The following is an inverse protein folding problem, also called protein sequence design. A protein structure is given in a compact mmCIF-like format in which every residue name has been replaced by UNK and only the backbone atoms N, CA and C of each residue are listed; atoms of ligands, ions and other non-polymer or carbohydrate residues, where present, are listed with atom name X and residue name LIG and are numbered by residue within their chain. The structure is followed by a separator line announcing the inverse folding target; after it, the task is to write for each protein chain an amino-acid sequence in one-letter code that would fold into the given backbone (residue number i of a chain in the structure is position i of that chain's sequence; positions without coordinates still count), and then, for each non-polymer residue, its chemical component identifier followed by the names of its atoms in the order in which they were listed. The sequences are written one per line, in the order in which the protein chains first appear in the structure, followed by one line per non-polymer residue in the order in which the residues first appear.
data_IF_221291867704
#
_entry.id   IF_221291867704
#
_cell.length_a   1.000
_cell.length_b   1.000
_cell.length_c   1.000
_cell.angle_alpha   90.00
_cell.angle_beta   90.00
_cell.angle_gamma   90.00
#
_symmetry.space_group_name_H-M   'P 1'
#
loop_
_entity.id
_entity.type
_entity.pdbx_description
1 polymer ?
#
# COMPACT_ATOMS: atom_id res chain seq x y z
N UNK A 1 -10.90 0.04 29.38
CA UNK A 1 -10.38 -1.30 28.82
C UNK A 1 -10.71 -1.33 27.40
N UNK A 2 -10.05 -0.91 26.62
CA UNK A 2 -10.56 -1.73 25.19
C UNK A 2 -10.68 -3.00 25.03
N UNK A 3 -11.80 -3.24 24.30
CA UNK A 3 -11.93 -4.13 24.14
C UNK A 3 -10.94 -5.17 23.26
N UNK A 4 -10.06 -6.06 23.00
CA UNK A 4 -9.58 -6.23 21.92
C UNK A 4 -9.93 -6.78 20.91
N UNK A 5 -10.11 -6.07 20.11
CA UNK A 5 -10.73 -6.10 18.47
C UNK A 5 -10.30 -7.40 18.17
N UNK A 6 -11.38 -8.96 18.40
CA UNK A 6 -10.86 -10.08 17.72
C UNK A 6 -10.79 -9.96 16.02
N UNK A 7 -9.81 -10.37 15.64
CA UNK A 7 -9.35 -10.29 14.38
C UNK A 7 -10.09 -11.79 13.25
N UNK A 8 -11.00 -11.38 12.22
CA UNK A 8 -11.82 -12.10 11.65
C UNK A 8 -11.01 -12.96 10.82
N UNK A 9 -11.82 -14.09 10.90
CA UNK A 9 -10.73 -15.51 10.17
C UNK A 9 -11.50 -15.57 8.64
N UNK A 10 -10.76 -15.03 7.64
CA UNK A 10 -11.31 -14.50 6.14
C UNK A 10 -11.51 -16.15 5.31
N UNK A 11 -11.34 -17.45 6.28
CA UNK A 11 -11.52 -18.67 5.67
C UNK A 11 -12.92 -19.45 5.79
N UNK A 12 -13.64 -18.27 7.14
CA UNK A 12 -14.71 -18.70 7.57
C UNK A 12 -15.82 -18.39 6.73
N UNK A 13 -17.04 -19.27 6.98
CA UNK A 13 -18.21 -18.96 5.53
C UNK A 13 -19.04 -17.32 5.54
N UNK A 14 -19.26 -16.65 6.87
CA UNK A 14 -19.49 -15.40 7.02
C UNK A 14 -18.84 -14.28 7.43
N UNK A 15 -17.32 -14.59 6.83
CA UNK A 15 -16.81 -13.65 7.68
C UNK A 15 -16.42 -12.05 6.86
N UNK A 16 -17.11 -12.04 5.90
CA UNK A 16 -17.48 -11.32 5.71
C UNK A 16 -18.84 -10.47 5.67
N UNK A 17 -19.52 -10.98 6.48
CA UNK A 17 -20.96 -10.41 7.33
C UNK A 17 -20.29 -9.68 8.89
N UNK A 18 -19.68 -10.51 9.01
CA UNK A 18 -18.88 -10.15 10.47
C UNK A 18 -17.90 -9.26 10.26
N UNK A 19 -17.42 -8.68 9.11
CA UNK A 19 -16.68 -7.74 8.71
C UNK A 19 -17.32 -6.72 8.42
N UNK A 20 -18.50 -6.27 7.56
CA UNK A 20 -19.26 -5.70 7.63
C UNK A 20 -20.42 -5.20 8.60
N UNK A 21 -20.43 -6.03 9.83
CA UNK A 21 -21.41 -5.66 11.25
C UNK A 21 -19.88 -4.57 11.96
N UNK A 22 -18.81 -5.25 11.98
CA UNK A 22 -17.81 -4.59 12.66
C UNK A 22 -17.68 -2.91 12.21
N UNK A 23 -17.71 -3.16 11.22
CA UNK A 23 -17.31 -2.00 10.27
C UNK A 23 -18.57 -0.92 10.45
N UNK A 24 -19.54 -1.33 10.63
CA UNK A 24 -20.71 -0.21 10.93
C UNK A 24 -20.92 -0.12 12.03
N UNK A 25 -19.70 -0.90 13.69
CA UNK A 25 -19.73 -0.62 15.05
C UNK A 25 -18.45 0.11 15.49
N UNK A 26 -17.59 0.01 14.69
CA UNK A 26 -16.05 0.14 15.35
C UNK A 26 -15.32 1.21 14.11
N UNK A 27 -15.89 1.51 13.09
CA UNK A 27 -15.47 2.06 11.75
C UNK A 27 -14.17 1.61 11.10
N UNK A 28 -13.54 0.16 11.81
CA UNK A 28 -12.44 -0.22 11.10
C UNK A 28 -12.75 -1.67 11.83
N UNK A 29 -12.27 -2.46 10.87
CA UNK A 29 -12.01 -3.99 11.54
C UNK A 29 -10.63 -4.53 11.39
N UNK A 30 -10.20 -5.91 11.84
CA UNK A 30 -9.28 -6.57 11.45
C UNK A 30 -9.55 -7.80 11.14
N UNK A 31 -9.04 -8.05 9.83
CA UNK A 31 -8.96 -9.71 9.17
C UNK A 31 -7.74 -10.81 9.28
N UNK A 32 -7.85 -11.64 9.07
CA UNK A 32 -6.85 -12.38 9.71
C UNK A 32 -6.68 -13.24 8.46
N UNK A 33 -5.34 -13.03 7.38
CA UNK A 33 -5.49 -13.36 6.19
C UNK A 33 -5.18 -14.75 5.80
N UNK A 34 -5.31 -15.53 5.11
CA UNK A 34 -5.02 -17.18 4.97
C UNK A 34 -3.76 -17.28 4.64
N UNK A 35 -3.38 -18.36 5.35
CA UNK A 35 -1.72 -18.55 5.04
C UNK A 35 -0.70 -18.26 3.79
N UNK A 36 -1.48 -18.72 2.67
CA UNK A 36 -0.85 -18.06 1.14
C UNK A 36 -0.34 -16.68 1.17
N UNK A 37 -2.10 -15.80 1.26
CA UNK A 37 -1.69 -14.46 0.99
C UNK A 37 -0.96 -13.96 1.92
N UNK A 38 -0.23 -14.38 3.30
CA UNK A 38 0.19 -14.04 4.69
C UNK A 38 1.75 -14.04 4.28
N UNK A 39 2.24 -15.49 3.40
CA UNK A 39 3.53 -15.65 2.71
C UNK A 39 3.61 -14.60 1.57
N UNK A 40 2.54 -14.76 1.12
CA UNK A 40 2.53 -13.81 -0.24
C UNK A 40 3.19 -11.88 0.03
N UNK A 41 2.00 -11.48 1.46
CA UNK A 41 2.81 -10.31 2.25
C UNK A 41 4.17 -10.28 2.71
N UNK A 42 4.63 -11.45 3.30
CA UNK A 42 6.19 -11.69 3.93
C UNK A 42 7.15 -11.54 2.79
N UNK A 43 6.95 -12.16 1.55
CA UNK A 43 7.56 -11.96 0.17
C UNK A 43 7.70 -10.66 -0.32
N UNK A 44 6.46 -9.61 -0.26
CA UNK A 44 6.49 -8.31 -0.98
C UNK A 44 7.36 -7.61 0.09
N UNK A 45 7.19 -7.25 1.20
CA UNK A 45 8.45 -7.07 2.04
C UNK A 45 9.71 -7.23 2.14
N UNK A 46 10.49 -8.48 1.43
CA UNK A 46 11.43 -8.98 1.40
C UNK A 46 11.92 -8.99 -0.42
N UNK A 47 11.20 -8.59 -0.99
CA UNK A 47 11.09 -7.87 -2.35
C UNK A 47 11.85 -6.52 -2.71
N UNK A 48 10.60 -5.51 -1.48
CA UNK A 48 10.99 -4.07 -1.38
C UNK A 48 12.29 -4.42 -0.83
N UNK A 49 12.70 -4.61 0.41
CA UNK A 49 13.93 -4.51 0.66
C UNK A 49 15.08 -4.78 -0.60
N UNK A 50 15.06 -5.97 -1.26
CA UNK A 50 15.98 -5.84 -1.85
C UNK A 50 16.18 -5.05 -2.82
N UNK A 51 15.16 -4.24 -4.13
CA UNK A 51 15.18 -3.38 -4.26
C UNK A 51 15.21 -1.93 -4.03
N UNK A 52 14.45 -1.73 -2.61
CA UNK A 52 15.33 -0.56 -2.03
C UNK A 52 16.93 -0.11 -2.04
N UNK A 53 17.21 -1.66 -1.68
CA UNK A 53 18.77 -1.36 -1.55
C UNK A 53 19.62 -1.64 -2.84
N UNK A 54 18.78 -1.95 -4.41
CA UNK A 54 19.67 -2.12 -5.67
C UNK A 54 19.23 -0.28 -6.35
N UNK A 55 20.81 -0.03 -6.85
CA UNK A 55 20.83 1.23 -7.34
C UNK A 55 19.63 1.29 -8.36
N UNK A 56 20.10 0.55 -9.18
CA UNK A 56 19.06 0.02 -10.54
C UNK A 56 17.41 0.16 -10.65
N UNK A 57 16.94 -0.93 -9.77
CA UNK A 57 16.03 -0.85 -9.12
C UNK A 57 15.11 0.37 -8.71
N UNK A 58 15.96 1.19 -8.28
CA UNK A 58 15.47 2.13 -7.24
C UNK A 58 15.45 3.50 -8.35
N UNK A 59 16.32 3.71 -9.28
CA UNK A 59 16.49 4.87 -10.52
C UNK A 59 15.47 4.22 -11.29
N UNK A 60 14.90 2.93 -11.80
CA UNK A 60 13.60 2.55 -12.46
C UNK A 60 12.25 2.60 -12.41
N UNK A 61 12.39 2.62 -10.75
CA UNK A 61 11.23 2.84 -9.98
C UNK A 61 10.79 4.17 -9.69
N UNK A 62 11.67 5.07 -9.97
CA UNK A 62 11.67 6.55 -9.77
C UNK A 62 10.30 7.25 -10.04
N UNK A 63 9.41 7.73 -9.33
CA UNK A 63 8.09 8.90 -9.56
C UNK A 63 8.75 9.28 -10.43
N UNK A 64 8.29 9.53 -11.58
CA UNK A 64 8.45 10.72 -12.63
C UNK A 64 8.35 12.27 -12.04
N UNK A 65 9.41 12.81 -11.99
CA UNK A 65 9.36 14.61 -11.46
C UNK A 65 8.37 15.39 -11.56
N UNK A 66 7.57 15.09 -12.59
CA UNK A 66 6.09 15.65 -13.15
C UNK A 66 4.99 15.35 -12.35
N UNK A 67 5.25 13.97 -11.89
CA UNK A 67 3.80 13.65 -11.46
C UNK A 67 4.51 13.22 -9.50
N UNK A 68 5.03 14.28 -9.19
CA UNK A 68 5.68 13.49 -7.91
C UNK A 68 4.78 14.40 -6.87
N UNK A 69 4.17 15.21 -7.11
CA UNK A 69 2.73 15.94 -6.36
C UNK A 69 1.69 15.52 -6.85
N UNK A 70 1.57 14.70 -7.29
CA UNK A 70 0.03 13.76 -7.90
C UNK A 70 -0.05 12.72 -7.08
N UNK A 71 -0.53 12.94 -5.93
CA UNK A 71 -1.14 11.56 -4.70
C UNK A 71 -1.37 11.27 -5.02
N UNK A 72 -2.84 11.51 -6.15
CA UNK A 72 -3.78 10.78 -6.94
C UNK A 72 -3.55 9.82 -7.76
N UNK A 73 -2.74 9.85 -8.19
CA UNK A 73 -2.16 9.40 -9.79
C UNK A 73 -0.77 8.87 -10.07
N UNK A 74 0.07 9.05 -8.88
CA UNK A 74 1.44 8.70 -8.78
C UNK A 74 2.18 7.30 -8.56
N UNK A 75 2.59 6.83 -9.68
CA UNK A 75 3.52 5.19 -9.03
C UNK A 75 4.95 5.13 -9.23
N UNK A 76 5.41 5.16 -7.98
CA UNK A 76 6.98 4.70 -7.90
C UNK A 76 7.25 5.04 -6.51
N UNK A 77 8.69 4.65 -6.91
CA UNK A 77 9.62 4.85 -5.30
C UNK A 77 9.84 6.01 -5.10
N UNK A 78 10.04 6.52 -3.87
CA UNK A 78 10.49 8.10 -2.93
C UNK A 78 10.81 7.68 -2.23
N UNK A 79 12.73 7.92 -2.21
CA UNK A 79 13.54 8.20 -1.33
C UNK A 79 13.47 9.32 -0.51
N UNK A 80 12.57 9.64 0.62
CA UNK A 80 12.43 10.44 0.82
C UNK A 80 13.63 10.47 2.42
N UNK A 81 13.89 11.59 3.78
CA UNK A 81 15.01 11.32 4.77
C UNK A 81 14.92 10.62 5.39
N UNK A 82 13.62 10.25 6.02
CA UNK A 82 13.57 9.33 6.62
C UNK A 82 12.53 8.40 6.37
N UNK A 83 12.18 7.94 5.45
CA UNK A 83 11.54 7.08 4.82
C UNK A 83 12.02 6.90 3.35
N UNK A 84 12.09 5.38 2.70
CA UNK A 84 11.94 5.05 1.76
C UNK A 84 10.04 3.98 1.43
N UNK A 85 9.48 4.36 0.42
CA UNK A 85 8.80 4.01 -0.39
C UNK A 85 8.42 3.57 -1.44
N UNK A 86 7.77 2.55 -1.91
CA UNK A 86 6.86 2.35 -3.32
C UNK A 86 5.47 2.55 -2.64
N UNK A 87 4.58 3.55 -4.15
CA UNK A 87 3.89 3.37 -3.71
C UNK A 87 2.63 2.60 -5.63
N UNK A 88 1.80 2.05 -5.69
CA UNK A 88 0.92 1.70 -6.58
C UNK A 88 -0.21 1.62 -6.00
N UNK A 89 -1.00 2.94 -7.27
CA UNK A 89 -2.13 2.89 -7.66
C UNK A 89 -2.50 1.44 -8.69
N UNK A 90 -2.95 0.51 -8.93
CA UNK A 90 -2.99 -0.24 -9.90
C UNK A 90 -4.50 -0.38 -10.66
N UNK A 91 -5.10 0.82 -10.20
CA UNK A 91 -6.08 1.09 -11.34
C UNK A 91 -5.67 1.67 -12.19
N UNK A 92 -4.27 2.44 -12.00
CA UNK A 92 -3.51 3.48 -13.10
C UNK A 92 -2.06 2.50 -13.81
N UNK A 93 -2.47 2.66 -15.03
CA UNK A 93 -0.47 2.64 -15.62
C UNK A 93 0.24 2.78 -14.98
N UNK A 94 1.08 2.17 -14.57
CA UNK A 94 2.47 2.59 -13.98
C UNK A 94 3.20 3.23 -15.04
N UNK A 95 3.23 4.75 -15.37
CA UNK A 95 4.40 5.51 -16.29
C UNK A 95 5.53 5.33 -15.24
N UNK A 96 6.81 4.40 -15.68
CA UNK A 96 7.78 4.76 -14.92
C UNK A 96 8.68 5.28 -15.63
N UNK A 97 8.51 6.17 -16.75
CA UNK A 97 9.59 7.00 -17.72
C UNK A 97 10.40 5.94 -18.81
N UNK A 98 10.50 4.59 -18.62
CA UNK A 98 11.06 3.69 -19.07
C UNK A 98 10.97 2.02 -18.88
N UNK A 99 11.86 1.30 -19.26
CA UNK A 99 11.65 0.10 -19.12
C UNK A 99 11.87 -0.21 -17.40
N UNK A 100 11.11 -1.41 -16.93
CA UNK A 100 11.39 -1.81 -15.39
C UNK A 100 12.21 -3.31 -15.97
N UNK A 101 13.67 -3.39 -16.00
CA UNK A 101 14.26 -4.18 -16.02
C UNK A 101 15.22 -5.24 -15.14
N UNK A 102 15.37 -4.55 -13.72
CA UNK A 102 16.02 -4.84 -12.89
C UNK A 102 15.12 -6.14 -12.15
N UNK A 103 15.94 -7.24 -11.89
CA UNK A 103 15.05 -8.25 -11.75
C UNK A 103 14.85 -7.92 -10.23
N UNK A 104 15.09 -7.05 -9.22
CA UNK A 104 14.53 -7.04 -8.17
C UNK A 104 13.35 -5.86 -7.86
N UNK A 105 13.32 -4.78 -9.16
CA UNK A 105 12.46 -4.17 -9.53
C UNK A 105 10.93 -5.18 -10.18
N UNK A 106 11.34 -5.82 -11.09
CA UNK A 106 10.42 -6.48 -11.68
C UNK A 106 9.59 -7.63 -10.77
N UNK A 107 10.36 -8.31 -9.93
CA UNK A 107 9.76 -8.82 -8.87
C UNK A 107 9.06 -8.22 -7.78
N UNK A 108 9.34 -7.41 -7.58
CA UNK A 108 8.38 -6.54 -6.41
C UNK A 108 7.44 -5.76 -7.08
N UNK A 109 7.33 -5.53 -7.99
CA UNK A 109 6.17 -4.87 -9.04
C UNK A 109 4.90 -6.15 -9.15
N UNK A 110 5.76 -7.09 -9.42
CA UNK A 110 4.55 -8.72 -9.66
C UNK A 110 4.59 -8.98 -8.46
N UNK A 111 5.03 -9.05 -7.40
CA UNK A 111 4.25 -9.20 -5.75
C UNK A 111 3.65 -8.08 -5.55
N UNK A 112 3.57 -7.41 -5.35
CA UNK A 112 2.89 -6.07 -5.51
C UNK A 112 1.58 -5.72 -5.46
N UNK A 113 1.13 -6.23 -7.03
CA UNK A 113 0.41 -5.88 -7.85
C UNK A 113 -0.86 -7.45 -7.33
N UNK A 114 0.29 -8.75 -7.02
CA UNK A 114 -0.98 -9.64 -6.76
C UNK A 114 -1.25 -9.39 -5.78
N UNK A 115 -0.56 -8.83 -4.77
CA UNK A 115 -1.23 -8.40 -2.99
C UNK A 115 -2.01 -7.77 -3.26
N UNK A 116 -1.83 -6.51 -3.72
CA UNK A 116 -3.25 -5.44 -4.21
C UNK A 116 -4.46 -6.06 -4.40
N UNK A 117 -4.55 -6.92 -5.57
CA UNK A 117 -5.60 -7.25 -5.95
C UNK A 117 -6.18 -8.54 -5.27
N UNK A 118 -5.10 -9.10 -4.36
CA UNK A 118 -5.96 -9.54 -3.21
C UNK A 118 -6.72 -9.29 -2.40
N UNK A 119 -6.16 -8.06 -1.78
CA UNK A 119 -6.74 -7.40 -1.15
C UNK A 119 -7.72 -6.66 -1.26
N UNK A 120 -7.68 -6.14 -2.78
CA UNK A 120 -8.99 -5.51 -3.40
C UNK A 120 -10.19 -6.62 -3.29
N UNK A 121 -9.89 -7.78 -4.03
CA UNK A 121 -11.02 -8.75 -3.66
C UNK A 121 -11.34 -9.05 -2.36
N UNK A 122 -10.65 -9.17 -1.36
CA UNK A 122 -11.37 -9.28 0.43
C UNK A 122 -12.32 -8.01 0.46
N UNK A 123 -11.74 -6.44 0.80
CA UNK A 123 -12.53 -5.48 0.56
C UNK A 123 -13.54 -5.37 -0.53
N UNK A 124 -13.71 -5.67 -1.66
CA UNK A 124 -14.97 -6.01 -2.65
C UNK A 124 -15.46 -7.09 -1.76
N UNK A 125 -15.87 -8.24 -1.42
CA UNK A 125 -16.81 -9.00 -0.99
C UNK A 125 -17.44 -8.36 0.68
N UNK A 126 -16.28 -7.53 0.90
CA UNK A 126 -17.15 -6.56 2.72
C UNK A 126 -18.08 -5.72 1.84
N UNK A 127 -17.47 -4.99 0.97
CA UNK A 127 -18.87 -3.76 0.39
C UNK A 127 -20.01 -4.52 -0.43
N UNK A 128 -19.48 -5.49 -1.06
CA UNK A 128 -21.23 -6.68 -1.79
C UNK A 128 -21.59 -6.82 -0.27
N UNK A 129 -21.16 -7.13 0.19
CA UNK A 129 -22.27 -7.05 1.94
C UNK A 129 -22.87 -6.10 2.66
N UNK A 130 -22.31 -5.17 2.70
CA UNK A 130 -22.49 -3.19 3.27
C UNK A 130 -23.47 -2.82 1.72
N UNK A 131 -23.46 -3.20 0.61
CA UNK A 131 -24.45 -2.47 -0.54
C UNK A 131 -25.48 -3.46 -0.23
N UNK A 132 -25.81 -4.40 0.96
CA UNK A 132 -27.07 -5.36 0.36
C UNK A 132 -28.26 -4.14 1.44
N UNK A 133 -27.81 -3.62 2.23
CA UNK A 133 -28.25 -3.11 3.32
C UNK A 133 -28.04 -1.01 2.74
N UNK A 134 -27.66 -0.96 1.57
CA UNK A 134 -28.02 0.59 1.23
C UNK A 134 -27.62 0.65 -0.07
N UNK A 135 -28.79 1.31 -1.09
CA UNK A 135 -29.12 1.32 -2.35
C UNK A 135 -27.97 2.01 -2.72
N UNK A 136 -27.80 3.23 -2.29
CA UNK A 136 -26.59 4.22 -3.17
C UNK A 136 -25.43 3.78 -2.93
N UNK A 137 -24.46 2.62 -2.15
CA UNK A 137 -23.64 1.86 -2.39
C UNK A 137 -23.37 0.68 -2.91
N UNK A 138 -24.97 0.09 -3.29
CA UNK A 138 -25.19 -0.90 -3.96
C UNK A 138 -24.84 -0.23 -5.98
N UNK A 139 -25.43 0.99 -5.68
CA UNK A 139 -25.23 1.59 -6.75
C UNK A 139 -23.75 1.71 -7.39
N UNK A 140 -23.28 2.04 -6.62
CA UNK A 140 -21.86 2.44 -6.85
C UNK A 140 -20.68 1.65 -7.12
N UNK A 141 -21.08 0.36 -6.64
CA UNK A 141 -20.51 -1.14 -6.60
C UNK A 141 -21.04 -1.68 -7.76
N UNK A 142 -22.27 -1.54 -8.57
CA UNK A 142 -22.49 -1.94 -9.74
C UNK A 142 -22.50 -0.98 -10.77
N UNK A 143 -21.97 -0.09 -10.62
CA UNK A 143 -21.48 1.13 -11.53
C UNK A 143 -19.63 0.54 -12.03
N UNK A 144 -18.78 0.49 -10.67
CA UNK A 144 -17.54 -0.26 -10.87
C UNK A 144 -17.20 -1.40 -10.91
N UNK A 145 -18.41 -2.30 -10.78
CA UNK A 145 -18.39 -3.53 -11.56
C UNK A 145 -18.38 -3.95 -13.33
N UNK A 146 -18.91 -2.12 -14.12
CA UNK A 146 -19.19 -2.31 -15.60
C UNK A 146 -18.54 -1.33 -16.09
N UNK A 147 -17.63 -0.76 -14.77
CA UNK A 147 -16.23 0.69 -15.47
C UNK A 147 -14.96 -0.66 -16.20
N UNK A 148 -14.89 -0.10 -17.44
CA UNK A 148 -13.73 -1.00 -18.36
C UNK A 148 -12.87 -0.10 -17.83
N UNK A 149 -11.69 -1.31 -17.28
CA UNK A 149 -10.06 -0.69 -17.04
C UNK A 149 -9.98 0.28 -18.00
N UNK A 150 -9.26 1.11 -17.28
CA UNK A 150 -8.96 2.86 -18.33
C UNK A 150 -7.72 2.01 -19.17
N UNK A 151 -7.80 2.79 -20.26
CA UNK A 151 -6.67 2.32 -21.37
C UNK A 151 -5.43 2.88 -20.73
N UNK A 152 -4.08 2.64 -21.18
CA UNK A 152 -2.57 2.49 -20.82
C UNK A 152 -2.53 3.99 -21.15
N UNK A 153 -2.18 4.54 -19.92
CA UNK A 153 -1.89 6.53 -20.02
C UNK A 153 -3.32 7.32 -20.16
N UNK A 154 -4.21 6.64 -19.99
CA UNK A 154 -5.90 7.37 -20.06
C UNK A 154 -5.15 8.53 -18.63
N UNK A 155 -5.67 9.56 -18.16
CA UNK A 155 -5.84 10.11 -16.76
C UNK A 155 -7.03 9.41 -16.44
N UNK A 156 -6.55 9.08 -15.05
CA UNK A 156 -7.74 8.09 -14.28
C UNK A 156 -9.32 9.61 -14.55
N UNK A 157 -10.23 9.19 -15.25
CA UNK A 157 -11.87 10.26 -14.83
C UNK A 157 -12.74 9.23 -14.28
N UNK A 158 -12.44 8.44 -14.52
CA UNK A 158 -13.77 7.30 -13.47
C UNK A 158 -13.95 7.92 -11.98
N UNK A 159 -15.28 7.87 -12.23
CA UNK A 159 -15.63 8.62 -10.95
C UNK A 159 -16.15 7.40 -10.24
N UNK A 160 -15.27 6.18 -10.12
CA UNK A 160 -15.15 5.14 -9.19
C UNK A 160 -14.57 5.40 -7.69
N UNK A 161 -15.30 3.98 -7.06
CA UNK A 161 -14.46 4.37 -5.46
C UNK A 161 -13.43 3.91 -5.04
N UNK A 162 -12.88 2.98 -6.13
CA UNK A 162 -11.89 2.16 -5.87
C UNK A 162 -10.74 2.83 -6.28
N UNK A 163 -10.20 3.89 -5.32
CA UNK A 163 -8.67 4.56 -5.48
C UNK A 163 -8.11 3.13 -4.52
N UNK A 164 -7.71 2.11 -4.97
CA UNK A 164 -6.62 1.46 -4.31
C UNK A 164 -5.13 1.46 -4.53
N UNK A 165 -4.88 2.22 -2.89
CA UNK A 165 -3.26 2.41 -3.22
C UNK A 165 -2.76 1.59 -2.09
N UNK A 166 -1.51 0.89 -2.84
CA UNK A 166 -1.11 0.09 -2.01
C UNK A 166 0.48 0.95 -1.94
N UNK A 167 1.02 1.51 -0.43
CA UNK A 167 1.93 1.30 0.39
C UNK A 167 3.30 0.96 0.85
N UNK A 168 4.20 -0.06 0.52
CA UNK A 168 5.11 -0.44 1.37
C UNK A 168 6.39 0.37 1.61
N UNK A 169 6.81 0.49 2.66
CA UNK A 169 8.08 1.72 3.38
C UNK A 169 8.66 1.12 3.97
N UNK A 170 9.76 1.32 4.21
CA UNK A 170 10.88 0.91 5.57
C UNK A 170 11.53 2.64 5.69
N UNK A 171 11.77 2.54 7.55
CA UNK A 171 12.37 3.32 7.45
C UNK A 171 14.07 3.36 7.46
N UNK A 172 14.18 4.73 6.80
CA UNK A 172 15.31 4.76 5.72
C UNK A 172 16.94 4.81 7.16
N UNK A 173 17.46 3.37 6.85
CA UNK A 173 19.02 3.14 7.48
C UNK A 173 19.92 4.37 7.34
N UNK A 174 19.76 5.27 5.94
CA UNK A 174 20.84 5.80 5.46
C UNK A 174 21.09 6.84 6.43
N UNK A 175 21.80 6.96 7.32
CA UNK A 175 22.46 7.81 8.40
C UNK A 175 23.26 8.95 7.37
N UNK A 176 22.34 9.95 6.49
CA UNK A 176 23.31 10.77 5.87
C UNK A 176 24.39 11.26 6.67
N UNK A 177 25.65 11.58 6.05
CA UNK A 177 26.42 12.36 6.32
C UNK A 177 25.89 13.73 7.19
N UNK A 178 26.71 14.14 7.76
CA UNK A 178 26.17 15.79 8.66
C UNK A 178 26.35 16.56 7.40
N UNK A 179 25.29 17.70 7.07
CA UNK A 179 25.17 18.67 6.50
C UNK A 179 26.70 19.10 7.06
N UNK A 180 27.05 19.36 5.24
CA UNK A 180 28.48 20.36 5.72
C UNK A 180 28.61 20.93 6.42
N UNK A 181 29.62 20.87 7.17
CA UNK A 181 29.57 21.97 8.28
C UNK A 181 29.31 23.42 9.11
N UNK A 182 28.42 23.61 9.58
CA UNK A 182 29.12 25.15 10.71
C UNK A 182 28.99 24.81 12.01
N UNK A 183 30.14 24.40 12.44
CA UNK A 183 29.80 24.40 14.39
C UNK A 183 29.14 23.44 14.64
N UNK A 184 28.89 22.36 15.68
CA UNK A 184 30.28 22.10 16.75
C UNK A 184 29.93 21.48 17.96
N UNK A 185 30.51 20.41 18.30
CA UNK A 185 30.54 19.55 20.04
C UNK A 185 29.69 18.60 19.85
N UNK A 186 30.19 17.88 19.82
CA UNK A 186 30.31 16.61 21.02
C UNK A 186 28.78 16.29 21.67
N UNK A 187 28.83 14.78 21.64
CA UNK A 187 28.87 13.70 22.58
C UNK A 187 28.53 12.25 21.95
N UNK A 188 28.80 11.16 22.02
CA UNK A 188 28.62 9.58 21.92
C UNK A 188 27.79 9.62 22.91
N UNK A 189 26.58 8.97 22.01
CA UNK A 189 25.96 8.21 23.08
C UNK A 189 24.40 7.11 22.09
N UNK A 190 24.99 5.98 22.66
CA UNK A 190 24.55 4.74 22.02
C UNK A 190 23.10 4.92 21.61
N UNK A 191 22.17 4.55 20.35
CA UNK A 191 21.05 4.20 20.21
C UNK A 191 20.43 3.23 21.21
N UNK A 192 19.31 3.24 22.37
CA UNK A 192 19.17 2.57 22.56
C UNK A 192 17.49 2.11 21.11
N UNK A 193 17.05 0.71 21.50
CA UNK A 193 16.34 0.25 21.09
C UNK A 193 14.86 0.54 21.66
N UNK A 194 14.08 1.29 20.61
CA UNK A 194 12.61 1.78 21.79
C UNK A 194 11.68 1.80 20.24
N UNK A 195 10.74 0.72 20.33
CA UNK A 195 9.46 0.40 19.62
C UNK A 195 8.45 0.82 19.98
N UNK A 196 8.06 2.17 19.47
CA UNK A 196 6.51 2.29 19.35
C UNK A 196 5.54 2.63 18.47
N UNK A 197 4.37 1.93 19.30
CA UNK A 197 3.53 1.69 18.34
C UNK A 197 2.57 3.32 18.18
N UNK A 198 2.50 4.66 17.23
CA UNK A 198 1.27 5.75 17.73
C UNK A 198 0.47 5.08 16.91
N UNK A 199 -1.17 4.70 17.25
CA UNK A 199 -2.32 5.49 16.96
C UNK A 199 -2.42 7.02 17.45
N UNK A 200 -3.19 7.89 17.09
CA UNK A 200 -3.38 8.97 17.58
C UNK A 200 -5.08 9.39 16.97
N UNK A 201 -5.74 9.73 18.11
CA UNK A 201 -7.35 9.28 18.40
C UNK A 201 -8.00 11.19 17.36
#
# INVERSE_FOLDING_TARGET
MAASHESIDVTTINWAEDAARELKAHVYTTLKLPPDLGKRVQQLYGDAERAFDDRASRRQLRVPEDDRDDLDARNGFIDDRKREWLELHTSIPADFGGPVDAPPATRLLECACAVEHAFRALCQQVLEVLARSSPPLAALVAEEARSPLPPPGARESSRGFAESMLRVYRQSERRHAPPRSAHEHRARALPRYEMGAYGSA
#
